data_IF_276374929712
#
_entry.id   IF_276374929712
#
_cell.length_a   1.000
_cell.length_b   1.000
_cell.length_c   1.000
_cell.angle_alpha   90.00
_cell.angle_beta   90.00
_cell.angle_gamma   90.00
#
_symmetry.space_group_name_H-M   'P 1'
#
loop_
_entity.id
_entity.type
_entity.pdbx_description
1 polymer ?
#
# COMPACT_ATOMS: atom_id res chain seq x y z
N UNK A 1 4.03 11.24 6.06
CA UNK A 1 3.35 10.25 5.14
C UNK A 1 4.38 8.90 5.62
N UNK A 2 3.92 7.93 5.79
CA UNK A 2 4.48 6.37 6.67
C UNK A 2 3.84 5.14 5.68
N UNK A 3 4.72 4.83 4.64
CA UNK A 3 3.85 3.30 3.95
C UNK A 3 4.82 2.22 4.76
N UNK A 4 3.90 0.47 4.65
CA UNK A 4 4.59 -0.19 4.97
C UNK A 4 4.08 -0.87 3.50
N UNK A 5 4.89 -2.04 2.98
CA UNK A 5 4.63 -2.88 1.75
C UNK A 5 5.28 -4.30 2.89
N UNK A 6 3.97 -5.54 2.37
CA UNK A 6 5.41 -6.59 2.41
C UNK A 6 4.98 -7.72 0.80
N UNK A 7 6.05 -7.88 0.97
CA UNK A 7 5.88 -8.71 -0.61
C UNK A 7 6.64 -10.50 0.07
N UNK A 8 5.80 -11.51 -0.19
CA UNK A 8 5.94 -13.06 -0.07
C UNK A 8 5.92 -13.70 -1.07
N UNK A 9 6.68 -14.40 -2.13
CA UNK A 9 7.44 -15.20 -2.98
C UNK A 9 7.07 -16.74 -2.41
N UNK A 10 5.90 -17.20 -2.72
CA UNK A 10 4.87 -18.17 -2.68
C UNK A 10 5.83 -19.72 -3.33
N UNK A 11 6.58 -18.90 -4.47
CA UNK A 11 7.57 -20.28 -5.06
C UNK A 11 6.66 -20.81 -6.11
N UNK A 12 7.62 -20.81 -7.16
CA UNK A 12 6.59 -21.83 -8.58
C UNK A 12 5.93 -20.73 -9.65
N UNK A 13 6.25 -19.13 -9.37
CA UNK A 13 6.32 -17.86 -9.96
C UNK A 13 5.09 -17.55 -9.36
N UNK A 14 4.33 -17.85 -8.49
CA UNK A 14 3.64 -16.93 -7.81
C UNK A 14 4.36 -16.38 -6.51
N UNK A 15 3.72 -15.20 -5.85
CA UNK A 15 4.13 -13.79 -5.48
C UNK A 15 2.61 -13.15 -4.87
N UNK A 16 2.40 -13.07 -3.73
CA UNK A 16 1.45 -12.15 -2.94
C UNK A 16 2.43 -10.76 -2.42
N UNK A 17 1.43 -9.89 -2.67
CA UNK A 17 1.75 -8.23 -2.17
C UNK A 17 0.72 -8.01 -1.01
N UNK A 18 1.15 -7.08 0.08
CA UNK A 18 -0.12 -6.33 1.12
C UNK A 18 0.84 -4.92 1.03
N UNK A 19 -0.10 -3.73 0.96
CA UNK A 19 0.49 -2.57 1.47
C UNK A 19 -0.59 -2.05 2.42
N UNK A 20 -0.09 -0.89 3.38
CA UNK A 20 -0.90 0.12 3.80
C UNK A 20 -0.20 1.18 3.44
N UNK A 21 -0.89 2.39 2.69
CA UNK A 21 -0.43 3.68 2.76
C UNK A 21 -1.02 4.28 4.01
N UNK A 22 -0.80 5.69 4.38
CA UNK A 22 -0.89 6.43 5.27
C UNK A 22 -0.96 5.75 6.75
N UNK A 23 0.03 4.83 6.83
CA UNK A 23 -0.14 4.16 8.69
C UNK A 23 -0.68 4.41 9.34
N UNK A 24 -0.31 5.90 9.92
CA UNK A 24 -0.33 6.16 11.19
C UNK A 24 -1.67 7.19 11.09
N UNK A 25 -2.75 7.21 9.81
CA UNK A 25 -3.62 7.78 9.20
C UNK A 25 -3.78 9.39 9.84
N UNK A 26 -2.46 10.14 9.40
CA UNK A 26 -2.03 11.01 9.18
C UNK A 26 -2.48 12.33 8.79
N UNK A 27 -3.53 13.12 8.39
CA UNK A 27 -4.55 13.92 7.97
C UNK A 27 -3.12 15.09 7.79
N UNK A 28 -2.94 15.00 6.51
CA UNK A 28 -1.47 15.75 5.85
C UNK A 28 -2.98 17.05 5.14
N UNK A 29 -2.87 18.12 5.53
CA UNK A 29 -3.17 19.26 4.43
C UNK A 29 -2.31 19.53 3.48
N UNK A 30 -2.14 19.21 2.04
CA UNK A 30 -1.53 19.83 1.67
C UNK A 30 -2.30 21.18 1.34
N UNK A 31 -1.45 22.38 1.39
CA UNK A 31 -1.64 24.06 1.28
C UNK A 31 -2.62 24.08 0.00
N UNK A 32 -3.40 24.43 0.31
CA UNK A 32 -4.58 25.03 -0.83
C UNK A 32 -5.77 23.99 -1.29
N UNK A 33 -6.54 22.66 0.34
CA UNK A 33 -8.04 22.76 0.03
C UNK A 33 -8.13 21.59 -0.74
N UNK A 34 -6.93 20.30 -0.82
CA UNK A 34 -7.55 19.05 -1.62
C UNK A 34 -7.36 18.42 -0.54
N UNK A 35 -8.53 17.63 -0.42
CA UNK A 35 -8.55 15.96 0.74
C UNK A 35 -7.44 15.00 0.07
N UNK A 36 -6.40 14.89 1.12
CA UNK A 36 -5.97 13.51 0.46
C UNK A 36 -7.15 12.16 0.98
N UNK A 37 -6.39 11.46 0.25
CA UNK A 37 -6.65 9.79 0.83
C UNK A 37 -6.33 9.47 1.95
N UNK A 38 -7.08 9.23 2.86
CA UNK A 38 -6.61 8.34 4.49
C UNK A 38 -5.95 7.48 3.95
N UNK A 39 -6.36 6.46 5.58
CA UNK A 39 -5.28 4.94 5.20
C UNK A 39 -6.01 4.67 3.96
N UNK A 40 -4.96 3.69 3.22
CA UNK A 40 -5.83 2.59 1.86
C UNK A 40 -5.00 1.86 2.07
N UNK A 41 -5.62 0.42 1.87
CA UNK A 41 -4.90 -0.69 1.75
C UNK A 41 -5.06 -1.65 0.43
N UNK A 42 -4.01 -1.96 -0.17
CA UNK A 42 -3.92 -2.90 -1.13
C UNK A 42 -3.25 -4.43 -0.84
N UNK A 43 -4.03 -4.86 -1.25
CA UNK A 43 -3.60 -6.84 -1.61
C UNK A 43 -3.30 -7.62 -3.00
N UNK A 44 -2.76 -7.67 -3.24
CA UNK A 44 -2.31 -8.27 -4.37
C UNK A 44 -2.14 -9.58 -4.89
N UNK A 45 -2.17 -10.76 -5.75
CA UNK A 45 -1.39 -11.84 -6.25
C UNK A 45 -0.83 -11.66 -7.94
N UNK A 46 0.44 -11.82 -7.74
CA UNK A 46 1.14 -12.22 -9.28
C UNK A 46 1.77 -13.58 -9.57
N UNK A 47 1.58 -13.70 -10.65
CA UNK A 47 1.78 -15.32 -11.32
C UNK A 47 2.78 -14.59 -12.62
N UNK A 48 4.04 -15.60 -12.66
CA UNK A 48 5.38 -15.08 -13.61
C UNK A 48 5.56 -15.99 -14.41
N UNK A 49 5.35 -16.86 -15.68
CA UNK A 49 5.68 -18.11 -16.06
C UNK A 49 6.80 -17.68 -16.90
#
# INVERSE_FOLDING_TARGET
MTHIRADYTLGHGFSVNASVNNLFDTQYAYSEGFIEEGRNFWAGIEYTF
#
